data_IF_891029249247
#
_entry.id   IF_891029249247
#
_cell.length_a   1.000
_cell.length_b   1.000
_cell.length_c   1.000
_cell.angle_alpha   90.00
_cell.angle_beta   90.00
_cell.angle_gamma   90.00
#
_symmetry.space_group_name_H-M   'P 1'
#
loop_
_entity.id
_entity.type
_entity.pdbx_description
1 polymer ?
#
# COMPACT_ATOMS: atom_id res chain seq x y z
N UNK A 1 -3.71 -13.03 -17.05
CA UNK A 1 -3.65 -11.57 -16.46
C UNK A 1 -3.86 -12.49 -15.04
N UNK A 2 -3.46 -11.45 -14.29
CA UNK A 2 -3.52 -11.55 -12.71
C UNK A 2 -4.02 -10.28 -12.28
N UNK A 3 -4.97 -10.68 -10.60
CA UNK A 3 -5.58 -10.50 -10.35
C UNK A 3 -4.85 -9.49 -9.25
N UNK A 4 -5.59 -7.90 -8.38
CA UNK A 4 -4.82 -7.49 -7.14
C UNK A 4 -6.29 -7.44 -6.36
N UNK A 5 -6.04 -7.71 -5.26
CA UNK A 5 -7.57 -7.65 -4.08
C UNK A 5 -7.12 -7.08 -2.88
N UNK A 6 -7.21 -6.09 -2.17
CA UNK A 6 -6.99 -5.69 -0.88
C UNK A 6 -8.25 -5.98 -0.07
N UNK A 7 -8.07 -5.92 1.05
CA UNK A 7 -8.47 -7.16 1.96
C UNK A 7 -8.70 -6.13 3.30
N UNK A 8 -9.93 -6.35 3.75
CA UNK A 8 -10.03 -5.64 5.30
C UNK A 8 -9.08 -6.13 6.63
N UNK A 9 -8.74 -7.56 6.43
CA UNK A 9 -7.49 -8.09 7.47
C UNK A 9 -6.29 -6.90 6.88
N UNK A 10 -6.47 -6.25 5.95
CA UNK A 10 -4.65 -5.33 5.51
C UNK A 10 -3.79 -5.97 4.54
N UNK A 11 -4.08 -7.12 4.13
CA UNK A 11 -3.46 -7.81 3.23
C UNK A 11 -3.83 -7.83 1.53
N UNK A 12 -2.70 -7.94 0.56
CA UNK A 12 -3.04 -7.91 -0.82
C UNK A 12 -2.89 -9.49 -1.20
N UNK A 13 -3.63 -10.02 -1.69
CA UNK A 13 -3.78 -11.45 -2.59
C UNK A 13 -3.69 -11.00 -3.95
N UNK A 14 -2.67 -11.55 -4.69
CA UNK A 14 -2.69 -12.15 -6.15
C UNK A 14 -3.28 -13.34 -6.23
N UNK A 15 -4.29 -12.85 -7.67
CA UNK A 15 -4.35 -14.11 -8.36
C UNK A 15 -4.43 -14.32 -9.39
N UNK A 16 -4.88 -15.73 -9.78
CA UNK A 16 -5.02 -16.18 -11.20
C UNK A 16 -6.32 -15.57 -12.06
N UNK A 17 -6.88 -15.73 -13.07
CA UNK A 17 -7.79 -15.27 -13.49
C UNK A 17 -8.56 -16.67 -13.50
N UNK A 18 -8.06 -17.72 -13.40
CA UNK A 18 -8.78 -18.97 -12.69
C UNK A 18 -9.12 -19.37 -11.23
N UNK A 19 -8.68 -18.12 -10.41
CA UNK A 19 -9.25 -18.20 -9.32
C UNK A 19 -7.96 -18.85 -8.20
N UNK A 20 -7.01 -19.40 -8.51
CA UNK A 20 -5.58 -19.79 -7.80
C UNK A 20 -5.14 -18.40 -7.18
N UNK A 21 -4.60 -18.62 -5.46
CA UNK A 21 -3.73 -17.71 -5.09
C UNK A 21 -2.13 -17.95 -6.02
N UNK A 22 -1.54 -16.48 -5.63
CA UNK A 22 -0.38 -16.92 -6.67
C UNK A 22 0.84 -16.00 -5.45
N UNK A 23 -0.41 -15.33 -4.36
CA UNK A 23 0.94 -14.81 -3.57
C UNK A 23 0.19 -14.29 -2.54
N UNK A 24 0.63 -14.18 -1.25
CA UNK A 24 0.26 -12.96 -0.12
C UNK A 24 0.90 -12.09 0.00
N UNK A 25 0.70 -10.73 0.15
CA UNK A 25 1.74 -9.45 0.55
C UNK A 25 0.96 -9.22 1.46
N UNK A 26 1.77 -8.73 2.13
CA UNK A 26 1.67 -7.89 3.74
C UNK A 26 2.12 -6.74 3.87
N UNK A 27 1.66 -5.77 4.36
CA UNK A 27 2.26 -4.72 4.70
C UNK A 27 3.40 -4.66 5.99
N UNK A 28 4.20 -3.91 6.15
CA UNK A 28 5.46 -4.28 6.64
C UNK A 28 4.74 -3.88 8.05
N UNK A 29 5.34 -4.94 9.43
CA UNK A 29 4.69 -4.95 10.42
C UNK A 29 5.19 -3.95 11.53
N UNK A 30 5.86 -2.45 10.97
CA UNK A 30 5.63 -1.72 12.20
C UNK A 30 4.09 -0.63 12.23
N UNK A 31 3.28 -0.61 11.17
CA UNK A 31 2.08 -0.25 11.40
C UNK A 31 1.21 -1.48 11.92
N UNK A 32 0.08 -1.90 12.58
CA UNK A 32 -0.65 -2.44 12.70
C UNK A 32 -1.21 -2.44 11.37
N UNK A 33 -2.46 -4.07 11.26
CA UNK A 33 -2.84 -4.32 9.86
C UNK A 33 -3.94 -3.87 9.70
N UNK A 34 -3.95 -2.76 9.30
CA UNK A 34 -4.98 -1.89 8.63
C UNK A 34 -5.61 -2.10 7.46
N UNK A 35 -6.72 -2.07 7.70
CA UNK A 35 -7.83 -2.47 6.49
C UNK A 35 -7.74 -2.05 5.30
N UNK A 36 -7.29 -2.40 3.85
CA UNK A 36 -7.19 -1.61 3.01
C UNK A 36 -8.73 -1.51 1.90
N UNK A 37 -8.45 -0.64 1.15
CA UNK A 37 -9.88 0.41 0.87
C UNK A 37 -9.49 0.43 -0.40
N UNK A 38 -8.50 0.79 -1.31
CA UNK A 38 -8.45 1.24 -2.73
C UNK A 38 -6.87 0.26 -3.42
N UNK A 39 -7.03 0.29 -4.24
CA UNK A 39 -6.05 -0.33 -5.11
C UNK A 39 -5.52 0.48 -6.65
N UNK A 40 -4.35 0.51 -7.11
CA UNK A 40 -4.04 0.98 -8.17
C UNK A 40 -2.93 0.30 -8.27
N UNK A 41 -2.03 0.40 -10.03
CA UNK A 41 -1.11 -0.22 -10.47
C UNK A 41 -0.57 0.71 -11.69
N UNK A 42 0.55 0.54 -11.91
CA UNK A 42 1.27 1.02 -13.02
C UNK A 42 0.88 0.41 -14.53
N UNK A 43 0.79 0.69 -15.33
CA UNK A 43 0.74 0.60 -16.65
C UNK A 43 1.75 -0.67 -17.19
N UNK A 44 2.80 -0.68 -17.03
CA UNK A 44 4.04 -2.24 -17.03
C UNK A 44 3.82 -2.54 -15.97
N UNK A 45 2.73 -2.96 -15.13
CA UNK A 45 2.81 -3.33 -13.51
C UNK A 45 4.02 -3.63 -12.99
N UNK A 46 4.49 -2.81 -12.20
CA UNK A 46 5.69 -2.91 -11.74
C UNK A 46 5.61 -2.07 -10.40
N UNK A 47 4.51 -1.18 -10.05
CA UNK A 47 3.96 -0.96 -8.91
C UNK A 47 2.81 -1.61 -8.79
N UNK A 48 2.55 -1.62 -7.45
CA UNK A 48 1.48 -1.35 -6.23
C UNK A 48 1.32 -0.09 -5.83
N UNK A 49 0.20 0.48 -5.45
CA UNK A 49 -0.39 1.37 -4.82
C UNK A 49 -1.75 0.25 -3.68
N UNK A 50 -1.68 1.07 -2.57
CA UNK A 50 -2.96 0.85 -1.69
C UNK A 50 -3.14 1.99 -0.85
N UNK A 51 -4.53 2.07 -0.84
CA UNK A 51 -5.16 3.15 0.55
C UNK A 51 -5.65 2.20 1.10
N UNK A 52 -5.52 3.13 2.55
CA UNK A 52 -6.30 2.23 3.87
C UNK A 52 -7.36 2.87 4.26
N UNK A 53 -8.06 2.17 5.15
CA UNK A 53 -9.23 2.75 6.19
C UNK A 53 -8.37 3.87 7.16
N UNK A 54 -7.09 3.92 7.23
CA UNK A 54 -6.84 5.09 8.34
C UNK A 54 -6.63 6.03 7.36
N UNK A 55 -6.18 6.19 6.18
CA UNK A 55 -5.55 7.13 5.58
C UNK A 55 -4.18 6.95 4.99
N UNK A 56 -3.58 6.11 5.08
CA UNK A 56 -2.42 5.71 4.65
C UNK A 56 -2.16 5.01 3.19
N UNK A 57 -1.38 5.42 2.14
CA UNK A 57 -1.02 5.28 1.19
C UNK A 57 0.19 4.22 1.26
N UNK A 58 0.26 3.07 0.79
CA UNK A 58 1.24 1.96 0.95
C UNK A 58 1.67 1.65 -0.70
N UNK A 59 3.44 1.58 -0.75
CA UNK A 59 3.57 1.84 -2.55
C UNK A 59 4.64 0.30 -2.25
N UNK A 60 4.27 -0.55 -3.36
CA UNK A 60 4.83 -1.39 -3.15
C UNK A 60 6.29 -1.66 -4.82
N UNK A 61 7.13 -2.22 -4.77
CA UNK A 61 7.58 -2.79 -6.15
C UNK A 61 7.65 -4.43 -6.23
N UNK A 62 6.74 -4.58 -7.45
CA UNK A 62 6.18 -5.64 -7.51
C UNK A 62 7.05 -6.60 -9.54
N UNK A 63 7.48 -5.53 -9.86
CA UNK A 63 7.65 -6.22 -11.00
C UNK A 63 8.76 -7.40 -11.30
N UNK A 64 9.80 -7.56 -9.98
CA UNK A 64 10.69 -8.47 -10.20
C UNK A 64 9.06 -9.78 -9.95
N UNK A 65 8.36 -9.95 -9.06
CA UNK A 65 7.35 -10.59 -9.47
C UNK A 65 6.35 -11.88 -10.54
N UNK A 66 6.67 -10.56 -11.72
CA UNK A 66 6.22 -10.82 -13.03
C UNK A 66 7.62 -11.59 -14.18
N UNK A 67 8.41 -11.12 -13.62
CA UNK A 67 9.31 -11.41 -14.52
C UNK A 67 9.91 -12.84 -14.32
N UNK A 68 9.81 -13.48 -12.97
CA UNK A 68 10.23 -15.11 -12.84
C UNK A 68 8.97 -15.31 -11.89
N UNK A 69 8.22 -15.72 -12.17
CA UNK A 69 7.24 -16.28 -11.21
C UNK A 69 7.64 -17.99 -10.43
N UNK A 70 8.46 -18.39 -10.91
CA UNK A 70 9.05 -19.90 -10.61
C UNK A 70 10.20 -19.69 -9.41
N UNK A 71 10.82 -18.38 -9.16
CA UNK A 71 11.69 -18.07 -8.50
C UNK A 71 10.81 -17.65 -7.06
N UNK A 72 11.18 -18.22 -6.19
CA UNK A 72 10.78 -18.12 -4.62
C UNK A 72 11.37 -16.96 -4.10
N UNK A 73 12.56 -16.34 -4.69
CA UNK A 73 13.23 -15.12 -3.80
C UNK A 73 12.53 -13.74 -4.62
N UNK A 74 11.84 -14.43 -5.61
CA UNK A 74 10.89 -12.59 -6.06
C UNK A 74 10.07 -12.05 -5.43
N UNK A 75 10.56 -11.32 -4.25
CA UNK A 75 10.17 -10.76 -3.62
C UNK A 75 9.63 -9.58 -3.77
N UNK A 76 8.09 -9.82 -3.32
CA UNK A 76 7.36 -8.37 -3.00
C UNK A 76 7.46 -7.38 -2.54
N UNK A 77 8.29 -5.84 -2.40
CA UNK A 77 8.93 -5.17 -1.47
C UNK A 77 8.00 -3.75 -1.36
N UNK A 78 7.92 -3.68 0.04
CA UNK A 78 7.12 -2.39 -0.02
C UNK A 78 7.78 -1.37 0.27
N UNK A 79 8.12 -0.77 0.11
CA UNK A 79 8.80 0.38 -0.74
C UNK A 79 9.00 1.92 0.16
N UNK A 80 7.40 2.20 0.06
CA UNK A 80 7.18 3.57 0.98
C UNK A 80 5.90 3.48 1.24
N UNK A 81 5.49 3.83 2.85
CA UNK A 81 4.33 4.66 3.42
C UNK A 81 4.37 5.71 3.72
N UNK A 82 3.19 6.31 3.28
CA UNK A 82 3.30 7.67 3.74
C UNK A 82 1.77 8.10 4.24
N UNK A 83 1.22 8.76 4.72
CA UNK A 83 0.11 9.05 5.65
C UNK A 83 -0.71 10.45 4.69
N UNK A 84 -1.48 9.93 3.77
CA UNK A 84 -2.67 10.56 2.76
C UNK A 84 -3.34 11.88 3.18
N UNK A 85 -4.41 11.12 4.10
CA UNK A 85 -5.59 11.54 4.57
C UNK A 85 -5.48 11.43 5.91
N UNK A 86 -6.36 12.27 6.60
CA UNK A 86 -6.68 12.18 8.16
C UNK A 86 -7.84 10.82 8.38
N UNK A 87 -8.55 10.37 7.33
CA UNK A 87 -9.41 9.53 7.38
C UNK A 87 -9.17 8.66 6.20
N UNK A 88 -10.34 7.34 5.90
CA UNK A 88 -10.45 6.69 5.19
C UNK A 88 -9.48 7.09 3.56
N UNK A 89 -9.10 6.70 2.67
CA UNK A 89 -9.04 6.44 1.42
C UNK A 89 -9.87 5.80 0.53
N UNK A 90 -10.61 6.28 -0.01
CA UNK A 90 -11.54 5.64 -0.84
C UNK A 90 -11.52 5.64 -2.27
N UNK A 91 -10.44 6.02 -2.85
CA UNK A 91 -9.81 5.88 -4.03
C UNK A 91 -8.48 6.27 -4.39
N UNK A 92 -7.90 5.70 -5.44
CA UNK A 92 -6.29 5.86 -5.76
C UNK A 92 -6.32 6.10 -7.36
N UNK A 93 -6.06 6.92 -7.75
CA UNK A 93 -5.26 7.01 -9.66
C UNK A 93 -3.62 7.33 -9.42
N UNK A 94 -3.09 6.68 -10.46
CA UNK A 94 -2.01 7.02 -10.70
C UNK A 94 -1.75 7.43 -12.09
N UNK A 95 -0.86 8.67 -12.01
CA UNK A 95 -1.00 9.23 -13.44
C UNK A 95 0.71 9.65 -13.90
N UNK A 96 1.28 8.51 -14.67
CA UNK A 96 2.37 8.13 -14.78
C UNK A 96 3.36 9.01 -15.46
N UNK A 97 2.95 9.96 -16.31
CA UNK A 97 3.58 11.14 -17.04
C UNK A 97 4.50 12.17 -16.26
N UNK A 98 3.74 12.52 -14.99
CA UNK A 98 4.21 13.81 -14.60
C UNK A 98 4.85 12.82 -12.98
N UNK A 99 4.67 11.44 -13.14
CA UNK A 99 4.60 10.68 -11.68
C UNK A 99 4.23 11.61 -9.86
N UNK A 100 2.24 11.45 -10.36
CA UNK A 100 1.97 11.84 -9.25
C UNK A 100 0.74 10.75 -8.81
N UNK A 101 0.65 10.39 -7.64
CA UNK A 101 -0.15 9.62 -6.99
C UNK A 101 -1.45 10.80 -6.83
N UNK A 102 -2.90 10.48 -7.31
CA UNK A 102 -3.70 11.14 -6.65
C UNK A 102 -4.92 10.68 -5.68
N UNK A 103 -5.39 10.98 -4.55
CA UNK A 103 -6.02 10.41 -3.33
C UNK A 103 -7.13 10.59 -3.00
N UNK A 104 -8.29 9.92 -3.11
CA UNK A 104 -9.57 10.75 -2.47
C UNK A 104 -10.03 10.10 -0.64
N UNK A 105 -10.48 10.67 -0.50
CA UNK A 105 -10.83 10.69 1.10
C UNK A 105 -12.28 10.85 1.74
N UNK A 106 -12.72 10.19 2.52
CA UNK A 106 -14.00 10.76 3.21
C UNK A 106 -14.04 12.20 3.84
N UNK A 107 -12.82 12.22 4.18
CA UNK A 107 -12.23 13.62 4.50
C UNK A 107 -12.80 15.03 3.81
N UNK A 108 -13.22 14.62 2.35
CA UNK A 108 -14.18 15.36 1.66
C UNK A 108 -12.99 16.13 0.55
N UNK A 109 -11.45 15.37 1.24
CA UNK A 109 -9.86 16.11 0.05
C UNK A 109 -9.91 15.44 -1.54
N UNK A 110 -9.43 15.78 -2.10
CA UNK A 110 -8.61 14.91 -3.18
C UNK A 110 -7.21 15.53 -3.11
N UNK A 111 -6.50 14.87 -2.72
CA UNK A 111 -4.91 15.21 -3.13
C UNK A 111 -3.61 14.95 -3.86
N UNK A 112 -3.11 15.43 -3.52
CA UNK A 112 -1.96 15.23 -4.91
C UNK A 112 -0.24 15.07 -4.01
N UNK A 113 0.36 13.70 -4.98
CA UNK A 113 1.41 12.90 -3.96
C UNK A 113 2.04 13.03 -5.06
N UNK A 114 3.43 13.16 -5.33
CA UNK A 114 4.98 12.53 -6.27
C UNK A 114 4.83 11.26 -5.81
N UNK A 115 4.57 10.18 -6.70
CA UNK A 115 4.67 8.93 -6.66
C UNK A 115 5.82 8.27 -6.06
N UNK A 116 6.92 8.55 -6.07
CA UNK A 116 8.41 8.07 -5.45
C UNK A 116 8.65 8.10 -4.47
N UNK A 117 8.23 9.25 -3.92
CA UNK A 117 8.86 10.05 -2.49
C UNK A 117 7.81 10.11 -1.87
N UNK A 118 6.21 10.02 -1.87
CA UNK A 118 4.92 10.32 -1.38
C UNK A 118 5.19 12.27 -0.56
N UNK A 119 6.07 13.05 -1.12
CA UNK A 119 5.43 14.42 -0.92
C UNK A 119 4.27 14.58 -1.58
N UNK A 120 3.88 15.49 -0.60
CA UNK A 120 2.63 16.48 -1.00
C UNK A 120 3.14 17.14 -1.51
N UNK A 121 1.88 17.20 -2.85
CA UNK A 121 1.94 18.18 -4.07
C UNK A 121 0.95 19.27 -3.84
N UNK A 122 -0.03 18.63 -3.13
CA UNK A 122 -1.27 19.80 -3.48
C UNK A 122 -2.74 19.43 -3.35
N UNK A 123 -4.21 19.90 -3.02
CA UNK A 123 -5.24 19.60 -3.32
C UNK A 123 -6.10 20.37 -4.32
N UNK A 124 -7.27 19.76 -4.41
CA UNK A 124 -7.81 20.29 -5.28
C UNK A 124 -9.03 21.26 -4.91
N UNK A 125 -9.20 22.44 -5.66
CA UNK A 125 -9.72 23.22 -5.15
C UNK A 125 -8.75 24.72 -3.92
N UNK A 126 -7.98 24.32 -4.34
CA UNK A 126 -6.50 25.28 -3.74
C UNK A 126 -6.59 25.96 -4.96
N UNK A 127 -5.89 27.93 -4.23
CA UNK A 127 -6.19 28.78 -4.80
C UNK A 127 -4.77 28.61 -5.92
N UNK A 128 -3.47 27.94 -5.55
CA UNK A 128 -2.31 28.32 -6.10
C UNK A 128 -2.50 26.91 -7.09
N UNK A 129 -1.93 26.89 -8.21
CA UNK A 129 -1.56 26.04 -9.24
C UNK A 129 -0.90 25.02 -8.91
N UNK A 130 -0.71 24.07 -9.48
CA UNK A 130 -0.24 22.93 -8.61
C UNK A 130 1.93 22.62 -9.22
N UNK A 131 2.65 22.75 -8.87
CA UNK A 131 4.01 22.74 -9.47
C UNK A 131 4.45 21.67 -9.03
N UNK A 132 4.48 20.71 -9.94
CA UNK A 132 4.60 19.51 -10.29
C UNK A 132 6.12 19.17 -10.61
N UNK A 133 7.01 20.11 -10.88
CA UNK A 133 8.43 19.81 -10.90
C UNK A 133 9.12 19.19 -9.71
N UNK A 134 10.75 18.79 -9.66
CA UNK A 134 11.32 18.27 -8.27
C UNK A 134 11.11 19.42 -6.78
N UNK A 135 10.64 19.04 -6.15
CA UNK A 135 9.88 19.90 -4.48
C UNK A 135 11.11 20.14 -3.93
N UNK A 136 11.76 21.16 -3.50
CA UNK A 136 13.11 21.39 -3.04
C UNK A 136 12.66 21.64 -1.71
N UNK A 137 11.34 21.75 -1.37
CA UNK A 137 10.67 21.95 -0.03
C UNK A 137 9.98 20.96 0.48
N UNK A 138 9.91 19.93 1.42
CA UNK A 138 9.08 19.06 2.22
C UNK A 138 8.40 19.56 3.06
N UNK A 139 6.93 19.70 2.13
CA UNK A 139 5.74 20.90 2.94
C UNK A 139 4.70 19.24 3.11
N UNK A 140 3.83 19.38 4.09
CA UNK A 140 2.93 18.01 4.41
C UNK A 140 1.75 19.17 4.76
N UNK A 141 0.30 18.53 4.56
CA UNK A 141 -0.56 18.83 4.96
C UNK A 141 -0.84 19.29 6.34
N UNK A 142 -1.98 20.40 6.66
CA UNK A 142 -1.91 20.92 8.04
C UNK A 142 -2.04 20.05 8.66
N UNK A 143 -3.40 18.86 8.49
CA UNK A 143 -3.74 18.06 9.64
C UNK A 143 -3.14 16.00 9.22
N UNK A 144 -1.64 16.90 8.67
CA UNK A 144 -0.59 15.11 8.96
C UNK A 144 0.55 15.95 9.31
N UNK A 145 0.96 15.07 10.38
CA UNK A 145 2.39 15.29 11.13
C UNK A 145 3.62 13.96 10.91
N UNK A 146 3.05 13.24 9.70
CA UNK A 146 4.04 11.92 9.40
C UNK A 146 4.37 12.26 8.10
N UNK A 147 5.62 12.41 8.09
CA UNK A 147 6.58 12.35 7.07
C UNK A 147 6.33 10.48 5.73
N UNK A 148 6.63 10.83 4.78
CA UNK A 148 6.88 9.44 4.22
C UNK A 148 7.99 8.73 4.70
N UNK A 149 7.90 7.36 5.08
CA UNK A 149 8.87 6.39 5.81
C UNK A 149 9.00 5.51 4.00
N UNK A 150 10.56 5.33 3.74
CA UNK A 150 11.05 4.82 2.99
C UNK A 150 11.37 3.32 3.69
N UNK A 151 10.77 2.17 3.33
CA UNK A 151 11.14 1.12 4.08
C UNK A 151 12.46 0.09 3.44
N UNK A 152 13.34 0.23 4.37
CA UNK A 152 14.68 -0.56 4.64
C UNK A 152 13.93 -1.78 5.10
N UNK A 153 14.15 -2.86 4.12
CA UNK A 153 14.22 -4.11 4.60
C UNK A 153 15.76 -4.43 5.37
N UNK A 154 15.73 -4.35 6.95
CA UNK A 154 16.29 -5.21 7.52
C UNK A 154 15.84 -6.50 7.80
N UNK A 155 16.68 -7.81 7.56
CA UNK A 155 15.88 -8.63 7.24
C UNK A 155 15.71 -9.16 8.97
N UNK A 156 14.38 -9.39 8.89
CA UNK A 156 13.54 -10.28 9.84
C UNK A 156 12.30 -10.68 9.66
N UNK A 157 12.59 -12.12 9.21
CA UNK A 157 12.08 -13.14 8.79
C UNK A 157 12.33 -13.31 10.84
N UNK A 158 10.84 -13.54 11.15
CA UNK A 158 10.36 -13.92 12.60
C UNK A 158 8.84 -14.03 12.09
N UNK A 159 9.24 -15.26 11.43
CA UNK A 159 7.78 -16.70 11.05
C UNK A 159 7.75 -17.01 13.04
N UNK A 160 7.01 -16.14 13.22
CA UNK A 160 6.58 -15.97 15.17
C UNK A 160 5.34 -17.32 14.47
N UNK A 161 5.66 -18.18 14.29
CA UNK A 161 5.07 -19.94 14.61
C UNK A 161 4.33 -19.47 15.93
N UNK A 162 3.42 -18.74 16.03
CA UNK A 162 2.22 -18.76 17.46
C UNK A 162 2.33 -20.03 17.23
N UNK A 163 3.06 -21.32 17.87
CA UNK A 163 1.48 -22.36 18.42
C UNK A 163 0.63 -22.02 18.90
N UNK A 164 -0.44 -21.86 17.91
CA UNK A 164 -1.78 -21.90 18.78
C UNK A 164 -1.92 -23.30 19.11
N UNK A 165 -1.48 -23.79 20.16
CA UNK A 165 -2.13 -24.87 21.47
C UNK A 165 -3.36 -24.48 21.32
N UNK A 166 -4.48 -25.02 20.45
CA UNK A 166 -6.11 -25.22 20.53
C UNK A 166 -5.95 -26.19 21.86
N UNK A 167 -6.19 -25.57 22.79
CA UNK A 167 -7.27 -26.31 23.79
C UNK A 167 -8.77 -27.04 24.04
N UNK A 168 -9.17 -27.37 22.81
CA UNK A 168 -10.41 -28.14 22.64
C UNK A 168 -10.55 -29.30 22.61
N UNK A 169 -9.92 -29.79 23.72
CA UNK A 169 -10.26 -30.98 24.42
C UNK A 169 -12.00 -31.24 24.31
N UNK A 170 -12.15 -32.05 23.13
CA UNK A 170 -13.74 -32.70 22.95
C UNK A 170 -14.14 -33.78 23.83
N UNK A 171 -14.80 -33.63 24.86
CA UNK A 171 -15.17 -34.43 25.17
C UNK A 171 -16.01 -35.36 24.89
N UNK A 172 -15.26 -36.36 24.35
CA UNK A 172 -16.06 -37.58 24.22
C UNK A 172 -16.02 -38.72 24.91
N UNK A 173 -17.12 -38.58 26.05
CA UNK A 173 -17.82 -39.67 26.98
C UNK A 173 -17.59 -40.99 26.77
N UNK A 174 -17.29 -41.76 28.43
CA UNK A 174 -17.89 -42.76 28.46
C UNK A 174 -17.46 -42.71 30.16
#
# INVERSE_FOLDING_TARGET
PVLASAHENGYIYLWSIQGNLLKEILPFSKYPSVSLTALCTDSPTKILLAGSKEGYIMRWSIGSFFEDLQNSKNEVKEELCWRAHSTKVVDLFHEEKNNVVVTASIDGSVRLWHAMNGYYLGYFGQPRKFELSEISELILPCDINKFPTAIKEENKYMEKKKKSEYPLILDREK
#
